data_IF_579861433964
#
_entry.id   IF_579861433964
#
_cell.length_a   1.000
_cell.length_b   1.000
_cell.length_c   1.000
_cell.angle_alpha   90.00
_cell.angle_beta   90.00
_cell.angle_gamma   90.00
#
_symmetry.space_group_name_H-M   'P 1'
#
loop_
_entity.id
_entity.type
_entity.pdbx_description
1 polymer ?
#
# COMPACT_ATOMS: atom_id res chain seq x y z
N UNK A 1 14.17 -28.15 -34.77
CA UNK A 1 14.12 -28.14 -33.14
C UNK A 1 14.20 -26.84 -32.42
N UNK A 2 12.99 -26.15 -32.65
CA UNK A 2 13.46 -24.29 -31.66
C UNK A 2 13.44 -24.52 -30.04
N UNK A 3 14.59 -24.66 -29.39
CA UNK A 3 14.13 -24.54 -27.71
C UNK A 3 13.63 -23.57 -27.45
N UNK A 4 12.54 -23.12 -27.55
CA UNK A 4 11.77 -22.14 -26.51
C UNK A 4 12.45 -22.03 -24.88
N UNK A 5 13.58 -21.31 -25.20
CA UNK A 5 13.99 -20.73 -23.45
C UNK A 5 13.06 -20.16 -22.91
N UNK A 6 11.99 -21.01 -22.40
CA UNK A 6 11.44 -20.04 -21.35
C UNK A 6 11.77 -18.60 -20.71
N UNK A 7 11.97 -17.35 -21.09
CA UNK A 7 12.77 -16.24 -20.42
C UNK A 7 11.71 -16.01 -19.41
N UNK A 8 11.55 -16.55 -17.96
CA UNK A 8 10.88 -15.87 -16.99
C UNK A 8 12.55 -15.03 -16.83
N UNK A 9 12.99 -14.30 -17.45
CA UNK A 9 13.47 -13.00 -16.49
C UNK A 9 12.78 -12.83 -15.12
N UNK A 10 13.60 -13.62 -14.24
CA UNK A 10 13.43 -12.82 -12.56
C UNK A 10 14.62 -11.61 -12.76
N UNK A 11 13.59 -10.25 -13.31
CA UNK A 11 14.46 -9.16 -12.89
C UNK A 11 14.48 -9.44 -11.68
N UNK A 12 16.39 -9.21 -11.69
CA UNK A 12 16.71 -9.19 -9.84
C UNK A 12 16.23 -7.96 -9.15
N UNK A 13 15.21 -7.55 -8.05
CA UNK A 13 14.84 -6.33 -8.00
C UNK A 13 15.70 -6.23 -6.86
N UNK A 14 16.67 -4.90 -7.08
CA UNK A 14 17.72 -4.95 -6.61
C UNK A 14 17.16 -3.43 -5.71
N UNK A 15 16.49 -3.90 -4.62
CA UNK A 15 16.20 -2.93 -2.98
C UNK A 15 17.45 -2.29 -2.66
N UNK A 16 18.19 -1.15 -3.14
CA UNK A 16 18.54 0.06 -3.13
C UNK A 16 18.12 0.80 -1.45
N UNK A 17 19.25 0.84 -0.65
CA UNK A 17 18.26 1.72 0.45
C UNK A 17 18.28 3.26 0.04
N UNK A 18 17.32 3.32 0.09
CA UNK A 18 16.75 4.56 0.01
C UNK A 18 16.77 5.59 1.51
N UNK A 19 17.07 6.99 1.54
CA UNK A 19 17.10 7.82 2.61
C UNK A 19 15.59 7.85 2.95
N UNK A 20 15.50 7.82 4.03
CA UNK A 20 14.30 7.19 5.28
C UNK A 20 13.48 8.37 4.83
N UNK A 21 12.10 7.71 4.39
CA UNK A 21 11.22 8.99 4.07
C UNK A 21 10.10 8.40 4.84
N UNK A 22 9.77 9.27 6.10
CA UNK A 22 8.53 9.06 6.99
C UNK A 22 7.29 9.98 6.22
N UNK A 23 6.38 8.94 6.08
CA UNK A 23 5.02 9.54 5.84
C UNK A 23 4.40 9.40 6.88
N UNK A 24 3.85 8.24 7.50
CA UNK A 24 3.26 8.26 8.49
C UNK A 24 4.21 8.25 9.81
N UNK A 25 5.77 7.33 9.95
CA UNK A 25 6.22 7.56 11.35
C UNK A 25 7.52 6.66 10.68
N UNK A 26 8.95 7.92 11.33
CA UNK A 26 10.32 6.96 10.97
C UNK A 26 10.23 5.81 11.34
N UNK A 27 9.22 4.98 12.58
CA UNK A 27 9.76 3.45 12.78
C UNK A 27 9.18 2.80 11.63
N UNK A 28 8.72 3.40 10.56
CA UNK A 28 8.05 2.13 9.52
C UNK A 28 8.97 2.44 8.67
N UNK A 29 10.37 3.64 8.44
CA UNK A 29 11.19 3.10 7.63
C UNK A 29 12.37 2.43 8.37
N UNK A 30 11.69 0.79 7.56
CA UNK A 30 13.09 -0.08 7.92
C UNK A 30 14.77 0.46 7.04
N UNK A 31 15.97 -0.33 7.73
CA UNK A 31 17.13 -0.02 7.02
C UNK A 31 17.30 -1.73 6.56
N UNK A 32 16.22 -2.51 6.16
CA UNK A 32 16.03 -3.70 5.65
C UNK A 32 14.98 -3.89 4.60
N UNK A 33 14.89 -4.77 3.93
CA UNK A 33 13.75 -5.07 3.27
C UNK A 33 12.70 -5.27 3.86
N UNK A 34 11.63 -5.07 3.98
CA UNK A 34 10.32 -5.31 4.65
C UNK A 34 9.66 -6.34 3.47
N UNK A 35 9.31 -7.46 3.61
CA UNK A 35 7.94 -8.38 2.77
C UNK A 35 6.86 -8.28 4.03
N UNK A 36 6.03 -7.78 3.49
CA UNK A 36 4.65 -8.59 4.35
C UNK A 36 3.57 -8.82 3.52
N UNK A 37 2.78 -9.81 4.28
CA UNK A 37 1.23 -10.41 3.56
C UNK A 37 0.24 -9.52 3.81
N UNK A 38 -0.49 -9.12 2.97
CA UNK A 38 -1.28 -8.57 2.61
C UNK A 38 -2.57 -9.10 2.27
N UNK A 39 -3.81 -10.07 3.91
CA UNK A 39 -4.57 -10.45 3.67
C UNK A 39 -5.66 -10.11 2.96
N UNK A 40 -6.70 -10.64 2.58
CA UNK A 40 -8.14 -10.59 1.46
C UNK A 40 -8.59 -9.51 2.91
N UNK A 41 -8.61 -9.62 4.41
CA UNK A 41 -9.64 -9.27 4.89
C UNK A 41 -9.25 -8.10 5.01
N UNK A 42 -8.34 -7.41 4.77
CA UNK A 42 -8.10 -5.73 5.00
C UNK A 42 -8.73 -4.70 4.23
N UNK A 43 -9.18 -5.43 3.12
CA UNK A 43 -9.77 -4.52 1.89
C UNK A 43 -11.13 -5.01 1.89
N UNK A 44 -11.32 -6.49 1.70
CA UNK A 44 -12.72 -6.88 1.73
C UNK A 44 -13.94 -6.75 2.50
N UNK A 45 -13.39 -6.70 4.06
CA UNK A 45 -13.83 -6.78 5.46
C UNK A 45 -13.89 -5.75 6.41
N UNK A 46 -14.78 -5.89 6.98
CA UNK A 46 -14.89 -5.05 8.69
C UNK A 46 -14.12 -5.68 9.66
N UNK A 47 -13.60 -6.40 9.40
CA UNK A 47 -12.81 -7.84 10.21
C UNK A 47 -11.31 -6.91 10.56
N UNK A 48 -11.00 -6.96 11.86
CA UNK A 48 -9.34 -6.69 12.70
C UNK A 48 -8.68 -7.92 11.65
N UNK A 49 -7.11 -7.61 11.51
CA UNK A 49 -6.54 -8.72 11.44
C UNK A 49 -4.90 -8.25 11.41
N UNK A 50 -4.33 -8.95 11.23
CA UNK A 50 -2.59 -8.37 12.12
C UNK A 50 -1.94 -8.39 10.81
N UNK A 51 -1.51 -7.47 10.22
CA UNK A 51 -0.49 -7.63 9.13
C UNK A 51 0.83 -8.20 9.77
N UNK A 52 1.64 -9.17 8.73
CA UNK A 52 2.57 -10.03 9.45
C UNK A 52 3.53 -9.62 8.38
N UNK A 53 5.00 -9.23 8.61
CA UNK A 53 6.37 -10.52 7.80
C UNK A 53 5.89 -11.30 7.33
N UNK A 54 6.51 -11.57 6.10
CA UNK A 54 6.63 -13.19 5.43
C UNK A 54 7.31 -14.14 6.36
N UNK A 55 7.81 -13.98 7.15
CA UNK A 55 8.43 -14.68 8.48
C UNK A 55 7.40 -14.97 9.34
N UNK A 56 6.34 -14.41 9.29
CA UNK A 56 5.26 -14.34 11.13
C UNK A 56 5.31 -13.32 11.58
N UNK A 57 6.30 -13.04 12.09
CA UNK A 57 6.49 -11.68 13.14
C UNK A 57 5.05 -10.46 12.75
N UNK A 58 4.39 -10.07 13.66
CA UNK A 58 3.61 -9.18 13.44
C UNK A 58 4.61 -8.01 13.48
N UNK A 59 3.43 -7.19 12.51
CA UNK A 59 4.08 -5.72 11.85
C UNK A 59 3.14 -4.66 12.39
N UNK A 60 1.87 -4.87 12.29
CA UNK A 60 1.16 -3.51 12.66
C UNK A 60 -0.52 -4.55 12.62
N UNK A 61 -1.50 -3.66 13.15
CA UNK A 61 -2.47 -4.20 13.57
C UNK A 61 -3.64 -3.41 12.61
N UNK A 62 -5.12 -4.02 12.27
CA UNK A 62 -5.68 -3.54 11.66
C UNK A 62 -7.01 -3.46 12.10
N UNK A 63 -7.65 -2.12 12.24
CA UNK A 63 -9.25 -2.12 12.65
C UNK A 63 -9.94 -2.16 11.59
N UNK A 64 -10.73 -3.42 11.51
CA UNK A 64 -11.45 -3.20 9.93
C UNK A 64 -12.77 -2.59 9.80
N UNK A 65 -13.17 -2.11 11.46
CA UNK A 65 -14.70 -1.18 11.34
C UNK A 65 -14.40 0.46 11.10
N UNK A 66 -13.07 0.92 12.28
CA UNK A 66 -12.65 1.93 11.74
C UNK A 66 -11.59 2.31 10.55
N UNK A 67 -11.16 1.12 9.92
CA UNK A 67 -10.04 1.71 8.47
C UNK A 67 -9.29 2.07 9.25
N UNK A 68 -8.28 1.66 10.36
CA UNK A 68 -7.51 2.25 11.38
C UNK A 68 -5.90 1.20 11.22
N UNK A 69 -4.86 1.73 10.67
CA UNK A 69 -3.74 1.11 10.94
C UNK A 69 -3.25 1.22 12.62
N UNK A 70 -3.09 0.47 13.68
CA UNK A 70 -2.46 0.66 15.19
C UNK A 70 -1.20 -0.01 15.18
N UNK A 71 -0.26 0.19 16.35
CA UNK A 71 1.15 -0.05 16.32
C UNK A 71 0.74 -1.08 17.34
N UNK A 72 0.28 -1.86 18.24
CA UNK A 72 0.26 -2.44 19.16
C UNK A 72 -1.06 -2.97 19.65
N UNK A 73 -1.71 -4.60 19.65
CA UNK A 73 -2.87 -5.50 19.66
C UNK A 73 -3.49 -4.99 20.97
N UNK A 74 -2.63 -5.01 22.44
CA UNK A 74 -3.42 -4.31 23.50
C UNK A 74 -3.68 -3.12 24.46
N UNK A 75 -3.10 -2.41 23.44
CA UNK A 75 -2.80 -0.46 24.05
C UNK A 75 -2.78 -0.52 22.66
N UNK A 76 -3.88 -0.12 21.85
CA UNK A 76 -3.89 0.17 20.32
C UNK A 76 -3.70 2.21 20.56
N UNK A 77 -2.57 2.44 19.99
CA UNK A 77 -2.31 3.80 19.35
C UNK A 77 -2.60 3.65 17.56
N UNK A 78 -3.45 4.03 17.34
CA UNK A 78 -3.73 4.87 16.54
C UNK A 78 -2.62 5.34 15.28
N UNK A 79 -2.17 4.40 14.55
CA UNK A 79 -0.98 5.94 13.71
C UNK A 79 -1.31 6.03 12.50
N UNK A 80 -2.62 5.65 11.63
CA UNK A 80 -3.15 6.51 10.63
C UNK A 80 -4.52 5.51 10.49
N UNK A 81 -5.80 6.53 10.42
CA UNK A 81 -6.81 6.11 9.47
C UNK A 81 -6.98 6.77 8.55
N UNK A 82 -7.72 5.40 7.13
CA UNK A 82 -8.12 6.15 6.30
C UNK A 82 -9.93 6.52 6.34
N UNK A 83 -10.12 7.82 6.03
CA UNK A 83 -11.70 7.92 5.92
C UNK A 83 -12.40 6.92 4.71
N UNK A 84 -13.30 6.35 5.01
CA UNK A 84 -14.03 5.74 3.93
C UNK A 84 -15.31 6.82 3.49
N UNK A 85 -15.33 7.14 2.13
CA UNK A 85 -16.00 8.02 1.33
C UNK A 85 -17.26 7.27 0.90
N UNK A 86 -18.91 7.45 1.06
CA UNK A 86 -20.08 6.61 0.77
C UNK A 86 -20.36 6.88 -0.36
N UNK A 87 -20.23 8.42 -1.46
CA UNK A 87 -21.13 8.38 -2.42
C UNK A 87 -20.57 9.40 -3.39
N UNK A 88 -19.53 10.28 -3.15
CA UNK A 88 -19.27 10.75 -4.82
C UNK A 88 -17.50 11.05 -4.89
N UNK A 89 -17.40 10.08 -4.00
CA UNK A 89 -15.73 10.48 -4.47
C UNK A 89 -15.34 8.93 -3.72
N UNK A 90 -15.74 7.76 -4.84
CA UNK A 90 -15.40 6.29 -3.49
C UNK A 90 -13.89 6.15 -4.21
N UNK A 91 -13.55 6.62 -5.31
CA UNK A 91 -12.18 6.50 -5.48
C UNK A 91 -11.04 7.38 -5.12
N UNK A 92 -11.22 7.88 -3.68
CA UNK A 92 -10.68 9.02 -3.14
C UNK A 92 -10.40 8.59 -1.88
N UNK A 93 -9.66 8.59 -1.09
CA UNK A 93 -8.83 7.97 0.44
C UNK A 93 -8.63 9.30 1.14
N UNK A 94 -8.54 9.82 2.35
CA UNK A 94 -8.24 10.62 2.95
C UNK A 94 -7.61 9.52 4.25
N UNK A 95 -6.36 9.63 4.32
CA UNK A 95 -5.28 9.02 5.38
C UNK A 95 -5.18 10.17 6.23
N UNK A 96 -5.44 10.37 7.73
CA UNK A 96 -4.43 11.13 8.64
C UNK A 96 -4.41 10.47 9.40
N UNK A 97 -3.16 11.47 9.97
CA UNK A 97 -2.26 11.13 11.47
C UNK A 97 -3.51 11.22 12.53
N UNK A 98 -3.50 10.25 13.49
CA UNK A 98 -4.26 10.13 14.86
C UNK A 98 -2.79 10.31 15.72
N UNK A 99 -2.62 11.09 16.91
CA UNK A 99 -2.35 10.67 18.21
C UNK A 99 -2.93 11.48 19.29
N UNK A 100 -2.63 10.85 20.43
CA UNK A 100 -3.33 11.24 21.91
C UNK A 100 -3.24 12.62 21.95
N UNK A 101 -1.88 13.24 21.37
CA UNK A 101 -1.56 14.87 21.81
C UNK A 101 -1.65 15.56 20.42
N UNK A 102 -1.79 15.26 19.52
CA UNK A 102 -1.86 15.76 18.41
C UNK A 102 -3.38 16.38 17.69
N UNK A 103 -3.89 17.11 16.42
CA UNK A 103 -5.20 16.79 16.34
C UNK A 103 -4.81 16.25 15.17
N UNK A 104 -6.12 15.62 14.50
CA UNK A 104 -6.40 15.02 13.89
C UNK A 104 -5.89 16.01 12.34
N UNK A 105 -4.64 15.25 11.34
CA UNK A 105 -3.92 15.85 10.91
C UNK A 105 -4.04 15.09 9.16
N UNK A 106 -4.36 15.59 8.46
CA UNK A 106 -4.06 14.97 6.87
C UNK A 106 -2.87 14.74 6.53
N UNK A 107 -2.82 13.55 5.96
CA UNK A 107 -1.33 13.33 5.56
C UNK A 107 -0.78 12.94 4.24
N UNK A 108 -2.25 12.02 3.34
CA UNK A 108 -2.13 11.43 2.20
C UNK A 108 -3.47 11.60 1.61
N UNK A 109 -3.78 12.21 0.24
CA UNK A 109 -5.03 11.82 -0.82
C UNK A 109 -4.57 10.56 -1.65
N UNK A 110 -4.97 9.80 -1.06
CA UNK A 110 -5.06 8.77 -2.38
C UNK A 110 -6.20 8.40 -3.17
N UNK A 111 -6.00 9.25 -4.65
CA UNK A 111 -6.24 8.73 -5.66
C UNK A 111 -6.58 7.47 -6.19
N UNK A 112 -7.72 6.37 -6.98
CA UNK A 112 -7.34 4.85 -7.41
C UNK A 112 -8.40 5.27 -8.50
N UNK A 113 -7.72 5.27 -9.57
CA UNK A 113 -8.48 4.95 -10.91
C UNK A 113 -8.34 3.88 -11.57
N UNK A 114 -9.35 3.02 -12.46
CA UNK A 114 -9.11 1.81 -13.13
C UNK A 114 -9.15 2.42 -14.56
N UNK A 115 -8.47 2.73 -15.48
CA UNK A 115 -9.05 3.47 -16.73
C UNK A 115 -9.09 2.11 -18.06
N UNK A 116 -8.09 1.00 -17.43
CA UNK A 116 -8.35 -0.35 -17.81
C UNK A 116 -8.77 -1.33 -17.03
N UNK A 117 -9.55 -2.29 -17.22
CA UNK A 117 -9.95 -3.31 -16.05
C UNK A 117 -9.21 -3.95 -15.86
N UNK A 118 -8.54 -3.57 -14.07
CA UNK A 118 -7.77 -4.49 -13.43
C UNK A 118 -5.95 -4.01 -13.46
N UNK A 119 -5.85 -2.77 -14.32
CA UNK A 119 -4.88 -1.97 -14.23
C UNK A 119 -5.23 -0.92 -13.26
N UNK A 120 -4.81 -0.42 -12.08
CA UNK A 120 -4.75 0.66 -11.71
C UNK A 120 -4.01 1.88 -12.07
N UNK A 121 -4.84 2.88 -12.31
CA UNK A 121 -3.74 4.40 -12.34
C UNK A 121 -4.04 4.74 -10.69
N UNK A 122 -2.98 4.49 -10.32
CA UNK A 122 -3.13 5.01 -8.70
C UNK A 122 -2.24 6.71 -8.70
N UNK A 123 -2.90 7.91 -7.92
CA UNK A 123 -2.42 8.87 -8.12
C UNK A 123 -2.86 9.06 -6.37
N UNK A 124 -1.68 8.84 -5.66
CA UNK A 124 -1.68 9.54 -4.74
C UNK A 124 -0.78 10.21 -4.33
N UNK A 125 -1.01 11.11 -3.89
CA UNK A 125 -0.64 12.79 -3.48
C UNK A 125 -0.51 12.83 -2.41
N UNK A 126 0.80 12.32 -1.85
CA UNK A 126 1.28 12.70 -0.13
C UNK A 126 1.15 14.38 0.44
N UNK A 127 0.48 14.90 1.08
CA UNK A 127 1.03 16.11 1.25
C UNK A 127 1.67 15.94 2.34
N UNK A 128 2.81 15.98 2.61
CA UNK A 128 3.58 15.80 4.02
C UNK A 128 3.57 17.44 4.63
N UNK A 129 3.97 17.21 5.98
CA UNK A 129 3.69 18.49 6.85
C UNK A 129 4.80 19.64 6.34
N UNK A 130 5.58 19.01 5.81
CA UNK A 130 6.72 20.11 5.46
C UNK A 130 6.43 20.95 3.96
N UNK A 131 5.31 20.24 3.46
CA UNK A 131 4.64 20.81 1.79
C UNK A 131 5.28 20.09 0.51
N UNK A 132 6.06 19.17 1.06
CA UNK A 132 6.67 17.84 0.04
C UNK A 132 5.36 17.23 -0.81
N UNK A 133 5.34 17.44 -1.96
CA UNK A 133 4.33 16.43 -2.45
C UNK A 133 5.40 15.26 -3.04
N UNK A 134 4.41 13.94 -2.69
CA UNK A 134 4.74 12.71 -3.04
C UNK A 134 3.85 12.18 -4.12
N UNK A 135 4.63 11.48 -5.08
CA UNK A 135 3.18 10.98 -6.09
C UNK A 135 3.41 9.53 -5.67
N UNK A 136 2.50 8.62 -5.38
CA UNK A 136 2.65 7.26 -5.81
C UNK A 136 2.09 6.79 -6.82
N UNK A 137 2.82 5.87 -8.02
CA UNK A 137 2.46 5.08 -9.16
C UNK A 137 2.39 3.75 -8.97
N UNK A 138 1.03 3.57 -9.42
CA UNK A 138 1.18 1.78 -9.43
C UNK A 138 1.48 1.11 -10.83
N UNK A 139 2.23 0.63 -11.34
CA UNK A 139 2.37 -0.27 -12.54
C UNK A 139 2.47 -1.65 -12.62
N UNK A 140 1.66 -1.98 -13.60
CA UNK A 140 1.52 -3.82 -14.10
C UNK A 140 0.04 -4.64 -13.69
N UNK A 141 0.06 -5.88 -13.74
CA UNK A 141 -1.36 -6.54 -13.23
C UNK A 141 -2.16 -6.55 -11.89
N UNK A 142 -2.45 -5.61 -11.23
CA UNK A 142 -3.07 -5.88 -9.82
C UNK A 142 -4.06 -7.01 -9.41
N UNK A 143 -4.56 -7.32 -10.69
CA UNK A 143 -5.72 -8.70 -10.72
C UNK A 143 -5.04 -10.44 -10.18
N UNK A 144 -3.47 -10.42 -10.94
CA UNK A 144 -2.77 -11.09 -10.79
C UNK A 144 -1.28 -10.69 -9.83
N UNK A 145 -1.37 -9.83 -8.84
CA UNK A 145 -0.63 -9.70 -8.06
C UNK A 145 0.57 -9.26 -8.75
N UNK A 146 0.88 -8.59 -9.94
CA UNK A 146 2.21 -8.30 -10.18
C UNK A 146 2.62 -7.00 -10.52
N UNK A 147 2.70 -6.62 -9.88
CA UNK A 147 2.92 -5.31 -10.26
C UNK A 147 3.86 -4.22 -9.22
N UNK A 148 4.30 -3.33 -9.58
CA UNK A 148 5.26 -2.31 -9.01
C UNK A 148 4.83 -1.41 -8.52
N UNK A 149 4.93 -0.82 -7.46
CA UNK A 149 4.61 0.45 -6.32
C UNK A 149 6.19 1.65 -6.95
N UNK A 150 6.24 2.67 -7.64
CA UNK A 150 7.02 3.83 -8.18
C UNK A 150 6.57 4.51 -7.02
N UNK A 151 7.67 6.04 -6.67
CA UNK A 151 7.51 6.91 -6.10
C UNK A 151 8.22 8.53 -6.81
N UNK A 152 7.34 9.74 -6.79
CA UNK A 152 8.46 10.56 -7.42
C UNK A 152 7.63 12.18 -6.79
N UNK A 153 8.23 13.09 -6.67
CA UNK A 153 8.01 14.24 -6.00
C UNK A 153 7.56 14.96 -6.97
N UNK A 154 7.85 15.34 -7.86
CA UNK A 154 6.86 15.83 -9.28
C UNK A 154 6.74 15.08 -10.64
N UNK A 155 5.42 15.57 -11.01
CA UNK A 155 5.45 14.69 -12.50
C UNK A 155 6.45 14.47 -13.51
N UNK A 156 7.31 15.49 -13.58
CA UNK A 156 8.55 14.93 -14.44
C UNK A 156 9.79 14.64 -13.87
N UNK A 157 9.83 14.33 -12.42
CA UNK A 157 10.89 13.44 -12.04
C UNK A 157 11.10 12.13 -12.00
N UNK A 158 12.11 11.56 -11.82
CA UNK A 158 12.39 10.32 -11.86
C UNK A 158 11.97 9.56 -11.02
N UNK A 159 11.00 8.78 -11.88
CA UNK A 159 10.43 7.69 -10.36
C UNK A 159 11.55 6.54 -9.95
N UNK A 160 10.97 6.31 -8.86
CA UNK A 160 12.64 5.52 -7.85
C UNK A 160 11.45 4.22 -7.66
N UNK A 161 11.02 3.19 -7.89
CA UNK A 161 10.33 2.12 -7.17
C UNK A 161 10.82 1.98 -5.50
N UNK A 162 9.91 1.47 -5.14
CA UNK A 162 9.06 1.86 -3.87
C UNK A 162 8.61 0.77 -3.53
N UNK A 163 8.11 -0.60 -3.99
CA UNK A 163 7.48 -1.82 -3.47
C UNK A 163 7.42 -3.11 -4.64
N UNK A 164 7.60 -4.15 -4.40
CA UNK A 164 6.67 -5.02 -5.36
C UNK A 164 5.84 -5.51 -4.90
N UNK A 165 4.71 -6.10 -5.94
CA UNK A 165 3.32 -6.94 -5.54
C UNK A 165 3.98 -8.30 -6.20
N UNK A 166 3.67 -8.76 -5.18
CA UNK A 166 3.81 -10.57 -5.66
C UNK A 166 2.90 -11.27 -5.54
N UNK A 167 2.04 -12.48 -5.93
CA UNK A 167 1.64 -13.66 -5.41
C UNK A 167 1.61 -14.89 -5.18
N UNK A 168 1.77 -15.99 -4.34
CA UNK A 168 2.31 -17.58 -4.88
C UNK A 168 0.82 -17.99 -5.07
N UNK A 169 -0.20 -17.06 -5.30
CA UNK A 169 -1.72 -18.23 -5.60
C UNK A 169 -2.19 -17.70 -7.19
N UNK A 170 -2.64 -18.84 -7.72
CA UNK A 170 -2.60 -18.36 -9.26
C UNK A 170 -4.38 -17.56 -9.19
N UNK A 171 -4.85 -17.41 -7.96
CA UNK A 171 -6.44 -17.12 -7.84
C UNK A 171 -6.22 -15.37 -8.14
N UNK A 172 -7.21 -14.49 -8.74
CA UNK A 172 -6.94 -13.50 -8.92
C UNK A 172 -7.34 -12.63 -7.47
N UNK A 173 -7.06 -11.52 -7.22
CA UNK A 173 -7.03 -10.90 -6.20
C UNK A 173 -7.09 -11.66 -4.53
N UNK A 174 -6.47 -12.56 -4.73
CA UNK A 174 -6.00 -13.62 -3.25
C UNK A 174 -5.14 -12.22 -2.66
N UNK A 175 -4.68 -13.02 -1.43
CA UNK A 175 -3.76 -12.32 -0.31
C UNK A 175 -2.37 -12.35 -1.20
N UNK A 176 -1.72 -11.57 -0.65
CA UNK A 176 -0.52 -11.45 -1.75
C UNK A 176 1.06 -10.71 -0.60
N UNK A 177 1.98 -10.46 -1.28
CA UNK A 177 3.33 -10.30 -0.39
C UNK A 177 3.53 -8.77 -1.29
N UNK A 178 3.43 -7.86 -0.82
CA UNK A 178 4.22 -6.57 -0.68
C UNK A 178 5.97 -6.55 -0.28
N UNK A 179 6.46 -6.54 -0.85
CA UNK A 179 7.93 -6.66 -0.73
C UNK A 179 8.33 -5.04 -1.00
N UNK A 180 8.66 -3.98 -0.12
CA UNK A 180 8.85 -2.76 0.57
C UNK A 180 10.25 -2.43 0.34
N UNK A 181 10.99 -1.69 -0.09
CA UNK A 181 12.29 -1.05 -0.41
C UNK A 181 12.85 -0.40 1.00
N UNK A 182 14.24 -0.94 1.26
CA UNK A 182 14.75 -0.02 2.62
C UNK A 182 14.82 1.22 2.70
N UNK A 183 14.21 2.03 4.00
CA UNK A 183 14.09 3.58 4.25
C UNK A 183 12.71 4.10 3.50
N UNK A 184 11.79 3.25 2.93
CA UNK A 184 10.53 3.58 2.81
C UNK A 184 9.52 3.52 3.94
N UNK A 185 9.04 4.17 4.34
CA UNK A 185 7.49 3.59 4.89
C UNK A 185 6.55 2.64 4.76
N UNK A 186 6.82 1.33 5.26
CA UNK A 186 5.86 0.30 5.04
C UNK A 186 4.33 0.47 5.51
N UNK A 187 3.95 1.56 6.20
CA UNK A 187 2.42 1.86 6.70
C UNK A 187 2.01 2.25 5.85
N UNK A 188 2.72 3.92 5.10
CA UNK A 188 2.08 4.13 4.11
C UNK A 188 2.29 3.48 2.77
N UNK A 189 3.18 2.70 2.34
CA UNK A 189 2.75 1.85 0.98
C UNK A 189 1.57 0.59 1.25
N UNK A 190 1.30 0.14 2.68
CA UNK A 190 0.09 -0.51 3.19
C UNK A 190 -0.86 0.24 2.76
N UNK A 191 -1.32 1.15 2.75
CA UNK A 191 -2.35 2.01 3.06
C UNK A 191 -2.56 2.36 1.82
N UNK A 192 -2.09 2.74 0.77
CA UNK A 192 -1.71 2.59 -0.51
C UNK A 192 -2.28 1.92 -1.32
N UNK A 193 -1.52 0.39 -0.60
CA UNK A 193 -2.13 -0.91 -1.72
C UNK A 193 -3.76 -1.43 -1.01
N UNK A 194 -3.79 -0.97 0.11
CA UNK A 194 -5.49 -1.02 0.82
C UNK A 194 -6.27 0.11 0.02
N UNK A 195 -6.11 0.86 0.00
CA UNK A 195 -6.49 2.18 -1.05
C UNK A 195 -6.91 1.13 -2.33
N UNK A 196 -6.48 0.73 -3.33
CA UNK A 196 -6.39 0.38 -4.41
C UNK A 196 -6.85 -0.88 -4.30
N UNK A 197 -6.81 -1.75 -3.47
CA UNK A 197 -7.54 -3.28 -3.34
C UNK A 197 -9.69 -2.77 -2.60
N UNK A 198 -9.71 -1.87 -2.17
CA UNK A 198 -10.87 -1.54 -2.15
C UNK A 198 -11.35 -0.77 -3.11
N UNK A 199 -11.11 0.00 -3.91
CA UNK A 199 -11.47 0.67 -5.44
C UNK A 199 -11.60 -0.85 -6.19
N UNK A 200 -10.74 -2.04 -6.33
CA UNK A 200 -11.02 -3.22 -7.05
C UNK A 200 -12.26 -3.90 -6.52
N UNK A 201 -12.30 -3.79 -5.41
CA UNK A 201 -13.27 -4.84 -4.49
C UNK A 201 -15.11 -4.05 -4.77
N UNK A 202 -14.83 -2.60 -4.67
CA UNK A 202 -16.33 -1.70 -5.18
C UNK A 202 -16.48 -2.03 -6.52
N UNK A 203 -15.64 -2.02 -7.35
CA UNK A 203 -15.92 -2.32 -9.43
C UNK A 203 -16.07 -3.89 -9.19
N UNK A 204 -15.52 -4.34 -8.57
CA UNK A 204 -15.60 -5.99 -8.72
C UNK A 204 -17.74 -6.29 -7.31
N UNK A 205 -18.21 -5.26 -7.18
CA UNK A 205 -19.47 -5.55 -6.26
C UNK A 205 -19.41 -6.62 -4.92
N UNK A 206 -18.00 -6.84 -4.48
CA UNK A 206 -17.55 -7.23 -2.98
C UNK A 206 -18.13 -7.19 -1.82
N UNK A 207 -18.20 -5.26 -2.35
CA UNK A 207 -17.94 -4.35 -1.14
C UNK A 207 -18.98 -3.09 -1.23
N UNK A 208 -20.05 -2.74 -0.99
CA UNK A 208 -20.83 -1.45 -0.82
C UNK A 208 -20.45 -0.60 -0.37
#
# INVERSE_FOLDING_TARGET
MGNRVSSNVAHAFCLAPLEPLPIVDARFCRPTPTSVVLPTLLFATHIDCVLRTVDGSPLLYWDGRRTALLDHPADPTVVAHMERKMHMHINTHDVFLESRILAKHRIMKIQVDFPELYKPKVTSRVETADGDRILFHANGDWSGRNAIITMSREPEEATVVVARIRSDSDKMFDEYIVDVVPGIDVAAVILVCTAIDRIASVLRGLIY
#
